data_IF_764939159551
#
_entry.id   IF_764939159551
#
_cell.length_a   1.000
_cell.length_b   1.000
_cell.length_c   1.000
_cell.angle_alpha   90.00
_cell.angle_beta   90.00
_cell.angle_gamma   90.00
#
_symmetry.space_group_name_H-M   'P 1'
#
loop_
_entity.id
_entity.type
_entity.pdbx_description
1 polymer ?
#
# COMPACT_ATOMS: atom_id res chain seq x y z
N UNK A 1 -21.84 -4.03 9.63
CA UNK A 1 -21.48 -3.85 8.33
C UNK A 1 -21.01 -4.85 8.55
N UNK A 2 -20.78 -6.00 7.67
CA UNK A 2 -19.43 -6.75 7.44
C UNK A 2 -17.98 -5.95 7.39
N UNK A 3 -18.28 -5.61 6.25
CA UNK A 3 -16.71 -4.76 5.63
C UNK A 3 -17.12 -3.37 5.18
N UNK A 4 -15.71 -2.49 5.66
CA UNK A 4 -16.14 -0.99 5.32
C UNK A 4 -14.77 -0.87 4.43
N UNK A 5 -14.81 -0.58 3.10
CA UNK A 5 -14.05 -0.45 1.96
C UNK A 5 -13.28 1.38 2.11
N UNK A 6 -12.22 1.48 2.42
CA UNK A 6 -11.63 3.40 2.75
C UNK A 6 -11.76 3.26 1.47
N UNK A 7 -11.82 4.74 0.46
CA UNK A 7 -10.87 5.14 -0.45
C UNK A 7 -10.37 6.45 -0.04
N UNK A 8 -9.45 7.00 -0.04
CA UNK A 8 -8.80 8.72 -0.22
C UNK A 8 -9.04 8.53 -1.33
N UNK A 9 -9.69 9.86 -1.76
CA UNK A 9 -9.83 10.50 -2.78
C UNK A 9 -9.16 11.41 -3.10
N UNK A 10 -8.51 12.27 -4.06
CA UNK A 10 -7.87 13.55 -4.56
C UNK A 10 -8.16 13.75 -6.28
N UNK A 11 -8.88 14.42 -6.59
CA UNK A 11 -9.01 14.48 -8.11
C UNK A 11 -8.65 13.37 -9.12
N UNK A 12 -9.12 12.58 -8.44
CA UNK A 12 -8.96 10.85 -9.56
C UNK A 12 -11.26 10.54 -9.72
N UNK A 13 -11.87 11.32 -9.89
CA UNK A 13 -13.23 11.14 -10.11
C UNK A 13 -13.52 9.95 -11.27
N UNK A 14 -12.83 10.45 -12.27
CA UNK A 14 -12.92 9.22 -13.56
C UNK A 14 -12.17 8.11 -13.20
N UNK A 15 -10.99 7.66 -12.14
CA UNK A 15 -10.30 6.69 -11.89
C UNK A 15 -11.62 5.55 -11.01
N UNK A 16 -12.36 6.50 -10.53
CA UNK A 16 -12.95 6.04 -9.08
C UNK A 16 -14.14 5.26 -9.43
N UNK A 17 -14.96 5.49 -10.38
CA UNK A 17 -15.95 5.00 -11.19
C UNK A 17 -15.50 3.79 -11.53
N UNK A 18 -14.75 3.19 -12.13
CA UNK A 18 -13.72 2.10 -12.47
C UNK A 18 -13.82 1.19 -10.72
N UNK A 19 -13.15 1.84 -10.11
CA UNK A 19 -13.27 1.42 -8.76
C UNK A 19 -14.52 1.17 -7.94
N UNK A 20 -15.33 1.42 -7.94
CA UNK A 20 -17.19 1.60 -7.06
C UNK A 20 -17.63 0.46 -8.29
N UNK A 21 -17.48 0.61 -9.58
CA UNK A 21 -18.09 -0.78 -10.04
C UNK A 21 -17.28 -1.85 -10.08
N UNK A 22 -15.96 -2.61 -9.75
CA UNK A 22 -15.68 -3.64 -9.31
C UNK A 22 -15.80 -4.03 -8.00
N UNK A 23 -16.45 -3.53 -6.62
CA UNK A 23 -16.97 -3.57 -5.29
C UNK A 23 -17.71 -4.13 -5.15
N UNK A 24 -17.40 -5.14 -4.57
CA UNK A 24 -18.82 -6.51 -4.74
C UNK A 24 -20.03 -5.98 -3.96
N UNK A 25 -20.89 -6.22 -5.03
CA UNK A 25 -22.63 -5.68 -4.54
C UNK A 25 -22.76 -7.12 -3.10
N UNK A 26 -22.36 -6.80 -2.05
CA UNK A 26 -23.17 -7.14 -1.03
C UNK A 26 -23.69 -6.15 0.21
N UNK A 27 -24.99 -6.43 0.45
CA UNK A 27 -25.85 -5.74 1.16
C UNK A 27 -25.19 -5.46 2.52
N UNK A 28 -23.94 -6.13 2.99
CA UNK A 28 -23.25 -5.50 3.95
C UNK A 28 -21.73 -4.84 4.19
N UNK A 29 -21.52 -4.51 2.74
CA UNK A 29 -20.39 -3.58 2.62
C UNK A 29 -20.91 -1.93 2.71
N UNK A 30 -20.14 -1.03 3.30
CA UNK A 30 -20.26 0.39 2.76
C UNK A 30 -18.71 0.30 2.35
N UNK A 31 -19.20 1.53 1.96
CA UNK A 31 -17.86 2.65 0.86
C UNK A 31 -17.59 3.54 1.33
N UNK A 32 -16.89 4.27 1.69
CA UNK A 32 -16.34 5.13 2.80
C UNK A 32 -15.10 5.80 1.85
N UNK A 33 -15.53 7.25 1.27
CA UNK A 33 -14.62 7.92 0.47
C UNK A 33 -14.53 9.16 1.23
N UNK A 34 -12.98 9.38 1.57
CA UNK A 34 -12.36 10.59 2.47
C UNK A 34 -11.84 11.51 1.57
N UNK A 35 -12.34 12.54 0.67
CA UNK A 35 -12.12 13.75 0.13
C UNK A 35 -10.87 14.49 0.57
N UNK A 36 -9.49 14.82 0.08
CA UNK A 36 -8.04 14.91 0.59
C UNK A 36 -8.24 16.76 -0.12
N UNK A 37 -9.06 17.47 0.52
CA UNK A 37 -8.96 18.68 -1.01
C UNK A 37 -9.02 18.45 -2.28
N UNK A 38 -9.41 17.93 -2.61
CA UNK A 38 -9.84 17.82 -4.76
C UNK A 38 -10.66 19.32 -4.93
N UNK A 39 -10.62 19.45 -6.09
CA UNK A 39 -10.49 20.52 -6.73
C UNK A 39 -12.06 20.70 -6.86
N UNK A 40 -12.75 21.78 -6.85
CA UNK A 40 -14.27 22.20 -7.43
C UNK A 40 -15.22 21.55 -7.91
N UNK A 41 -14.32 21.30 -9.28
CA UNK A 41 -15.24 20.40 -10.44
C UNK A 41 -15.05 19.17 -9.80
N UNK A 42 -14.22 18.60 -9.32
CA UNK A 42 -13.91 17.18 -9.03
C UNK A 42 -14.95 16.92 -7.94
N UNK A 43 -15.19 17.30 -7.26
CA UNK A 43 -15.89 17.48 -5.66
C UNK A 43 -17.45 17.40 -6.44
N UNK A 44 -17.90 18.02 -7.78
CA UNK A 44 -19.21 18.24 -8.32
C UNK A 44 -19.33 17.08 -8.82
N UNK A 45 -18.15 16.59 -9.58
CA UNK A 45 -18.59 15.12 -9.78
C UNK A 45 -18.80 13.98 -8.94
N UNK A 46 -17.74 14.23 -8.07
CA UNK A 46 -18.24 13.16 -6.85
C UNK A 46 -19.78 13.01 -6.12
N UNK A 47 -19.71 14.29 -6.32
CA UNK A 47 -21.65 14.36 -5.25
C UNK A 47 -22.56 13.45 -6.51
N UNK A 48 -22.25 13.27 -7.70
CA UNK A 48 -23.05 12.32 -8.25
C UNK A 48 -23.26 11.22 -8.35
N UNK A 49 -22.03 10.71 -7.58
CA UNK A 49 -21.31 9.22 -7.44
C UNK A 49 -22.10 9.07 -5.91
N UNK A 50 -22.26 9.40 -4.90
CA UNK A 50 -22.97 9.47 -3.76
C UNK A 50 -23.59 8.82 -3.38
N UNK A 51 -24.83 9.36 -4.46
CA UNK A 51 -26.58 8.81 -4.42
C UNK A 51 -26.21 7.35 -5.25
N UNK A 52 -25.60 7.42 -6.03
CA UNK A 52 -25.92 6.22 -7.27
C UNK A 52 -24.91 5.09 -6.99
N UNK A 53 -24.19 5.09 -6.20
CA UNK A 53 -23.29 4.06 -5.69
C UNK A 53 -23.37 4.01 -3.53
N UNK A 54 -24.45 4.78 -3.13
CA UNK A 54 -24.80 4.38 -1.85
C UNK A 54 -23.48 4.89 -1.09
N UNK A 55 -22.22 5.98 -1.31
CA UNK A 55 -21.36 6.20 -0.64
C UNK A 55 -21.86 6.71 0.51
N UNK A 56 -20.50 6.36 1.85
CA UNK A 56 -20.41 7.43 2.72
C UNK A 56 -19.47 8.42 2.26
N UNK A 57 -19.54 9.71 2.63
CA UNK A 57 -18.69 10.66 1.99
C UNK A 57 -17.82 11.63 3.25
N UNK A 58 -16.63 11.82 3.23
CA UNK A 58 -16.02 12.84 4.19
C UNK A 58 -15.04 13.36 3.84
N UNK A 59 -14.96 15.04 4.27
CA UNK A 59 -13.84 15.78 3.67
C UNK A 59 -12.74 14.77 4.83
N UNK A 60 -11.83 15.26 4.46
CA UNK A 60 -10.30 14.65 5.30
C UNK A 60 -10.15 15.62 6.49
N UNK A 61 -9.85 14.91 7.42
CA UNK A 61 -9.65 15.56 8.81
C UNK A 61 -8.09 15.98 9.45
N UNK A 62 -7.25 14.98 8.69
CA UNK A 62 -6.02 14.96 8.52
C UNK A 62 -5.29 15.68 7.25
N UNK A 63 -4.25 15.23 7.16
CA UNK A 63 -3.36 15.80 6.13
C UNK A 63 -3.19 14.15 5.33
N UNK A 64 -2.91 14.45 4.16
CA UNK A 64 -2.69 13.66 2.75
C UNK A 64 -3.38 12.38 2.56
N UNK A 65 -2.98 11.33 2.24
CA UNK A 65 -3.58 10.21 1.73
C UNK A 65 -4.00 9.64 3.13
N UNK A 66 -2.58 9.46 4.16
CA UNK A 66 -2.49 9.11 5.44
C UNK A 66 -3.79 9.23 6.49
N UNK A 67 -3.91 11.15 6.44
CA UNK A 67 -5.38 11.71 7.34
C UNK A 67 -6.36 11.01 6.42
N UNK A 68 -6.43 10.67 5.42
CA UNK A 68 -8.03 10.58 4.63
C UNK A 68 -8.25 9.19 5.14
N UNK A 69 -7.20 8.30 5.18
CA UNK A 69 -7.64 6.72 5.72
C UNK A 69 -7.74 6.63 7.10
N UNK A 70 -7.20 7.87 7.98
CA UNK A 70 -7.32 7.70 9.61
C UNK A 70 -8.79 8.33 9.51
N UNK A 71 -9.34 9.43 9.08
CA UNK A 71 -10.85 9.96 8.63
C UNK A 71 -11.73 8.93 8.52
N UNK A 72 -11.70 7.99 7.20
CA UNK A 72 -12.04 6.58 6.82
C UNK A 72 -11.91 5.45 8.06
N UNK A 73 -11.15 5.55 8.76
CA UNK A 73 -10.88 4.27 9.87
C UNK A 73 -12.02 5.35 11.01
N UNK A 74 -12.30 6.26 11.50
CA UNK A 74 -12.92 7.08 12.58
C UNK A 74 -14.10 6.71 12.43
N UNK A 75 -14.92 6.03 10.79
CA UNK A 75 -16.19 6.06 10.70
C UNK A 75 -16.22 4.78 10.12
N UNK A 76 -15.64 4.01 9.56
CA UNK A 76 -15.89 2.74 9.77
C UNK A 76 -16.64 2.12 10.67
N UNK A 77 -17.51 1.34 10.44
CA UNK A 77 -18.33 0.31 11.33
C UNK A 77 -18.43 -1.04 11.19
N UNK A 78 -17.89 -1.65 9.81
CA UNK A 78 -17.34 -2.84 9.35
C UNK A 78 -16.59 -3.89 10.47
N UNK A 79 -16.64 -5.05 10.88
CA UNK A 79 -15.86 -5.80 11.02
C UNK A 79 -14.99 -6.14 10.67
N UNK A 80 -14.33 -5.98 9.31
CA UNK A 80 -13.56 -6.48 9.03
C UNK A 80 -13.27 -4.66 7.58
N UNK A 81 -11.69 -3.74 7.99
CA UNK A 81 -11.75 -2.88 7.27
C UNK A 81 -10.91 -3.74 5.51
N UNK A 82 -11.09 -3.21 4.74
CA UNK A 82 -10.04 -2.65 3.08
C UNK A 82 -10.13 -1.03 3.13
N UNK A 83 -8.57 -1.61 2.12
CA UNK A 83 -8.15 0.04 2.01
C UNK A 83 -8.36 -0.17 0.06
N UNK A 84 -8.59 0.83 -0.54
CA UNK A 84 -8.48 0.57 -2.22
C UNK A 84 -7.86 2.18 -2.60
N UNK A 85 -6.91 2.41 -3.38
CA UNK A 85 -7.13 3.67 -4.01
C UNK A 85 -7.61 3.58 -4.92
N UNK A 86 -8.26 5.35 -5.27
CA UNK A 86 -9.38 5.43 -6.05
C UNK A 86 -8.96 5.66 -7.84
N UNK A 87 -7.29 5.09 -8.07
CA UNK A 87 -7.33 4.76 -9.26
C UNK A 87 -6.98 3.12 -9.17
N UNK A 88 -6.84 2.53 -8.48
CA UNK A 88 -7.55 0.98 -8.84
C UNK A 88 -8.40 0.15 -8.87
N UNK A 89 -8.77 -1.08 -9.03
CA UNK A 89 -9.46 -2.22 -8.75
C UNK A 89 -9.84 -3.57 -8.32
N UNK A 90 -11.07 -3.83 -7.60
CA UNK A 90 -10.89 -5.45 -7.44
C UNK A 90 -11.16 -6.47 -8.38
N UNK A 91 -10.43 -7.25 -8.46
CA UNK A 91 -10.50 -8.77 -9.75
C UNK A 91 -12.17 -9.06 -9.29
N UNK A 92 -12.49 -9.84 -10.53
CA UNK A 92 -13.35 -10.62 -10.81
C UNK A 92 -13.92 -11.15 -9.11
N UNK A 93 -13.54 -12.02 -9.17
CA UNK A 93 -13.68 -13.01 -8.16
C UNK A 93 -13.64 -12.48 -6.32
N UNK A 94 -13.26 -11.01 -6.05
CA UNK A 94 -12.98 -10.59 -4.84
C UNK A 94 -14.35 -11.17 -4.41
N UNK A 95 -15.39 -11.30 -4.28
CA UNK A 95 -16.67 -11.31 -3.62
C UNK A 95 -16.76 -12.67 -2.97
N UNK A 96 -15.87 -14.24 -3.95
CA UNK A 96 -16.02 -15.08 -3.57
C UNK A 96 -15.01 -15.78 -2.32
N UNK A 97 -13.80 -14.81 -2.96
CA UNK A 97 -12.64 -14.46 -1.76
C UNK A 97 -12.75 -14.16 -0.67
N UNK A 98 -13.38 -12.94 -0.55
CA UNK A 98 -13.62 -12.57 0.43
C UNK A 98 -14.82 -13.13 1.64
N UNK A 99 -15.90 -14.05 1.01
CA UNK A 99 -17.37 -14.46 1.53
C UNK A 99 -16.44 -15.66 2.41
N UNK A 100 -15.12 -16.33 2.09
CA UNK A 100 -14.51 -17.64 2.85
C UNK A 100 -13.65 -17.13 3.82
N UNK A 101 -13.68 -15.64 4.09
CA UNK A 101 -12.49 -15.30 5.37
C UNK A 101 -13.45 -14.48 6.42
N UNK A 102 -15.06 -13.75 5.89
CA UNK A 102 -15.47 -13.11 6.61
C UNK A 102 -15.77 -13.77 7.80
N UNK A 103 -16.06 -15.04 8.03
CA UNK A 103 -16.36 -15.62 9.66
C UNK A 103 -15.00 -16.40 9.94
N UNK A 104 -13.66 -16.16 9.35
CA UNK A 104 -12.26 -16.36 9.46
C UNK A 104 -12.21 -16.14 11.56
N UNK A 105 -11.31 -16.59 12.03
CA UNK A 105 -10.69 -16.04 13.07
C UNK A 105 -9.21 -15.45 13.21
N UNK A 106 -8.70 -15.20 11.53
CA UNK A 106 -7.79 -14.20 11.40
C UNK A 106 -8.31 -12.87 11.63
N UNK A 107 -7.00 -12.37 12.51
CA UNK A 107 -7.18 -10.78 12.63
C UNK A 107 -6.37 -9.56 11.21
N UNK A 108 -5.85 -10.67 10.53
CA UNK A 108 -5.20 -10.25 8.94
C UNK A 108 -5.58 -11.01 7.91
N UNK A 109 -5.93 -11.11 7.29
CA UNK A 109 -6.14 -12.21 6.06
C UNK A 109 -5.30 -11.25 4.64
N UNK A 110 -4.00 -12.10 4.11
CA UNK A 110 -3.17 -11.30 3.27
C UNK A 110 -3.22 -11.85 2.10
N UNK A 111 -3.99 -11.01 1.19
CA UNK A 111 -4.67 -11.35 -1.04
C UNK A 111 -3.44 -10.96 -1.51
N UNK A 112 -2.90 -12.08 -2.53
CA UNK A 112 -2.37 -11.57 -3.43
C UNK A 112 -2.93 -10.37 -4.67
N UNK A 113 -1.63 -9.96 -5.80
CA UNK A 113 -2.83 -9.36 -6.29
C UNK A 113 -2.13 -8.69 -7.73
N UNK A 114 -2.61 -7.83 -8.86
CA UNK A 114 -1.91 -8.21 -9.79
C UNK A 114 -1.71 -6.57 -10.35
N UNK A 115 -1.21 -6.50 -11.32
CA UNK A 115 -0.99 -4.91 -11.72
C UNK A 115 -0.89 -5.28 -13.18
N UNK A 116 -1.68 -3.82 -13.61
CA UNK A 116 -1.84 -3.69 -15.48
C UNK A 116 -1.46 -2.09 -15.31
N UNK A 117 -1.25 -1.86 -16.79
CA UNK A 117 -1.28 -0.19 -17.13
C UNK A 117 -2.64 0.03 -17.47
N UNK A 118 -3.00 1.60 -16.62
CA UNK A 118 -4.20 1.70 -16.53
C UNK A 118 -4.62 2.18 -17.68
N UNK A 119 -4.29 2.62 -18.81
CA UNK A 119 -4.19 3.12 -20.83
C UNK A 119 -4.57 1.35 -21.23
N UNK A 120 -3.77 0.96 -21.23
CA UNK A 120 -3.57 -0.47 -22.37
C UNK A 120 -4.57 -1.57 -21.31
N UNK A 121 -4.51 -1.97 -20.18
CA UNK A 121 -4.77 -3.21 -19.57
C UNK A 121 -3.88 -4.32 -19.73
N UNK A 122 -2.37 -4.09 -20.41
CA UNK A 122 -1.47 -4.81 -20.48
C UNK A 122 -1.03 -5.07 -18.73
N UNK A 123 -0.10 -5.86 -18.86
CA UNK A 123 0.40 -6.35 -17.32
C UNK A 123 1.79 -5.57 -17.04
N UNK A 124 2.06 -5.19 -15.45
CA UNK A 124 2.54 -4.29 -15.05
C UNK A 124 3.34 -5.11 -13.60
N UNK A 125 4.35 -4.74 -13.64
CA UNK A 125 5.60 -5.30 -12.25
C UNK A 125 5.12 -4.61 -11.28
N UNK A 126 4.34 -3.48 -11.26
CA UNK A 126 3.85 -3.22 -9.63
C UNK A 126 3.46 -3.62 -8.38
N UNK A 127 2.94 -4.99 -8.76
CA UNK A 127 2.38 -6.28 -8.20
C UNK A 127 3.25 -7.30 -7.66
N UNK A 128 4.75 -7.45 -8.34
CA UNK A 128 5.87 -8.19 -8.51
C UNK A 128 6.43 -8.31 -6.76
N UNK A 129 6.07 -7.28 -6.60
CA UNK A 129 6.86 -7.25 -4.77
C UNK A 129 5.93 -8.25 -4.09
N UNK A 130 4.69 -7.56 -4.15
CA UNK A 130 3.81 -8.73 -3.13
C UNK A 130 3.55 -9.95 -3.45
N UNK A 131 3.27 -10.56 -4.72
CA UNK A 131 3.46 -11.62 -5.40
C UNK A 131 4.30 -12.46 -4.78
N UNK A 132 5.70 -12.02 -4.50
CA UNK A 132 6.73 -12.85 -4.10
C UNK A 132 6.68 -12.89 -2.40
N UNK A 133 5.98 -11.87 -1.74
CA UNK A 133 5.87 -12.08 -0.20
C UNK A 133 5.10 -13.33 0.21
N UNK A 134 3.74 -13.44 -0.95
CA UNK A 134 2.50 -14.41 -1.20
C UNK A 134 3.29 -15.78 -1.03
N UNK A 135 4.11 -15.90 -2.34
CA UNK A 135 4.85 -17.02 -2.42
C UNK A 135 5.70 -17.51 -1.47
N UNK A 136 6.62 -16.49 -1.04
CA UNK A 136 7.28 -16.77 0.07
C UNK A 136 6.85 -17.66 1.24
N UNK A 137 5.64 -16.85 1.82
CA UNK A 137 4.70 -17.31 2.76
C UNK A 137 4.38 -18.99 2.59
N UNK A 138 3.72 -19.03 1.59
CA UNK A 138 3.56 -20.39 0.78
C UNK A 138 4.14 -21.06 0.87
N UNK A 139 5.80 -21.14 -0.02
CA UNK A 139 6.82 -21.95 -0.15
C UNK A 139 7.59 -22.62 0.78
N UNK A 140 7.90 -21.51 1.72
CA UNK A 140 8.93 -21.37 3.06
C UNK A 140 8.42 -21.27 4.22
N UNK A 141 6.70 -21.02 4.88
CA UNK A 141 6.21 -21.25 5.35
C UNK A 141 6.48 -19.98 6.62
N UNK A 142 7.02 -19.05 5.89
CA UNK A 142 7.63 -17.73 6.36
C UNK A 142 6.38 -16.81 6.57
N UNK A 143 5.34 -16.73 7.20
CA UNK A 143 4.18 -15.90 7.38
C UNK A 143 4.62 -14.34 7.76
N UNK A 144 5.60 -14.81 8.74
CA UNK A 144 6.61 -13.14 9.31
C UNK A 144 6.89 -12.04 8.62
N UNK A 145 7.55 -12.65 6.77
CA UNK A 145 7.69 -12.01 5.73
C UNK A 145 6.18 -10.83 4.97
N UNK A 146 4.67 -11.66 5.65
CA UNK A 146 3.39 -10.78 5.24
C UNK A 146 3.18 -9.58 6.34
N UNK A 147 3.43 -10.63 7.42
CA UNK A 147 3.37 -9.21 8.83
C UNK A 147 4.43 -8.27 8.78
N UNK A 148 5.46 -8.23 8.49
CA UNK A 148 6.68 -7.25 8.30
C UNK A 148 6.87 -6.67 6.63
N UNK A 149 6.50 -7.22 5.70
CA UNK A 149 7.32 -6.83 4.32
C UNK A 149 5.90 -6.10 3.83
N UNK A 150 4.73 -6.57 3.84
CA UNK A 150 3.50 -6.36 3.00
C UNK A 150 3.01 -4.90 3.61
N UNK A 151 3.95 -4.08 2.83
CA UNK A 151 3.70 -2.68 3.69
C UNK A 151 2.49 -1.77 2.94
N UNK A 152 1.88 -2.27 1.77
CA UNK A 152 1.10 -1.37 1.10
C UNK A 152 -0.50 -1.77 1.77
N UNK A 153 -1.50 -0.83 1.81
CA UNK A 153 -2.82 -0.74 2.72
C UNK A 153 -3.64 -1.95 2.03
N UNK A 154 -3.60 -1.86 0.27
CA UNK A 154 -4.97 -2.42 0.01
C UNK A 154 -4.28 -4.51 -0.24
N UNK A 155 -4.83 -5.10 -0.68
CA UNK A 155 -5.21 -6.72 -0.98
C UNK A 155 -4.70 -7.03 0.95
N UNK A 156 -5.34 -6.26 1.49
CA UNK A 156 -5.25 -7.04 2.98
C UNK A 156 -7.22 -6.63 3.66
N UNK A 157 -7.95 -8.07 4.16
CA UNK A 157 -8.65 -7.42 4.98
C UNK A 157 -8.23 -7.74 6.69
N UNK A 158 -8.03 -6.77 7.55
CA UNK A 158 -8.08 -6.17 8.49
C UNK A 158 -9.14 -6.21 9.50
N UNK A 159 -9.23 -6.87 10.61
CA UNK A 159 -10.13 -6.81 11.70
C UNK A 159 -9.71 -4.95 12.46
N UNK A 160 -11.25 -4.73 12.03
CA UNK A 160 -11.73 -3.14 12.57
C UNK A 160 -10.93 -3.25 14.36
N UNK A 161 -11.36 -4.42 14.89
CA UNK A 161 -11.02 -4.62 16.17
C UNK A 161 -9.70 -4.50 16.57
N UNK A 162 -8.47 -5.12 15.63
CA UNK A 162 -7.41 -5.11 15.79
C UNK A 162 -6.82 -4.10 15.32
N UNK A 163 -7.31 -2.47 14.79
CA UNK A 163 -6.39 -1.47 14.78
C UNK A 163 -6.84 -0.62 16.18
N UNK A 164 -8.61 -0.52 16.29
CA UNK A 164 -8.71 -0.02 17.27
C UNK A 164 -9.01 0.13 18.74
N UNK A 165 -8.37 -1.40 19.29
CA UNK A 165 -7.47 -1.66 20.15
C UNK A 165 -6.22 -1.29 20.71
N UNK A 166 -5.85 -1.32 19.71
CA UNK A 166 -3.73 -1.01 19.13
C UNK A 166 -3.38 0.50 18.86
N UNK A 167 -4.82 1.36 18.74
CA UNK A 167 -4.52 2.71 18.19
C UNK A 167 -3.74 2.85 17.30
N UNK A 168 -3.53 1.66 15.98
CA UNK A 168 -3.11 1.81 14.86
C UNK A 168 -3.43 2.87 14.07
N UNK A 169 -2.76 3.82 13.60
CA UNK A 169 -3.25 4.51 12.49
C UNK A 169 -1.93 5.26 11.23
N UNK A 170 -2.54 5.41 9.92
CA UNK A 170 -1.24 6.27 9.43
C UNK A 170 -0.54 7.42 9.89
N UNK A 171 0.49 7.01 9.29
CA UNK A 171 1.42 8.17 9.24
C UNK A 171 0.74 9.64 8.43
N UNK A 172 0.67 10.91 8.88
CA UNK A 172 0.11 12.02 8.22
C UNK A 172 1.19 12.26 7.47
N UNK A 173 1.94 12.05 6.20
CA UNK A 173 3.06 12.41 5.71
C UNK A 173 3.04 12.00 4.14
N UNK A 174 3.68 13.20 3.59
CA UNK A 174 3.62 13.31 2.00
C UNK A 174 3.57 11.58 1.16
N UNK A 175 4.97 11.02 1.76
CA UNK A 175 4.74 9.70 1.19
C UNK A 175 5.46 8.74 2.29
N UNK A 176 4.84 7.38 2.28
CA UNK A 176 5.40 6.23 2.56
C UNK A 176 4.07 6.12 3.98
N UNK A 177 2.93 6.53 4.00
CA UNK A 177 2.68 6.78 5.21
C UNK A 177 1.54 5.38 5.03
N UNK A 178 1.62 4.52 4.77
CA UNK A 178 1.39 3.40 4.78
C UNK A 178 2.20 2.19 5.31
N UNK A 179 3.41 2.58 5.31
CA UNK A 179 4.34 1.57 5.59
C UNK A 179 4.04 1.14 7.53
N UNK A 180 3.80 2.61 8.26
CA UNK A 180 3.95 2.13 9.45
C UNK A 180 2.54 0.95 9.83
N UNK A 181 1.50 2.08 9.55
CA UNK A 181 0.24 1.41 9.61
C UNK A 181 0.28 -0.24 9.40
N UNK A 182 0.82 -0.39 8.00
CA UNK A 182 0.99 -1.81 7.50
C UNK A 182 1.28 -2.75 8.88
N UNK A 183 2.76 -2.52 9.24
CA UNK A 183 3.42 -3.33 9.76
C UNK A 183 3.16 -3.45 11.46
N UNK A 184 2.63 -2.16 11.61
CA UNK A 184 2.01 -2.57 13.10
C UNK A 184 0.81 -3.12 13.37
N UNK A 185 -0.08 -3.56 12.11
CA UNK A 185 -1.32 -4.35 12.24
C UNK A 185 -0.68 -5.41 11.69
N UNK A 186 0.27 -6.12 11.31
CA UNK A 186 1.27 -7.25 11.27
C UNK A 186 1.70 -7.58 12.27
N UNK A 187 2.12 -7.14 12.65
CA UNK A 187 3.19 -7.34 14.05
C UNK A 187 2.19 -7.57 15.19
N UNK A 188 0.92 -6.50 15.57
CA UNK A 188 0.04 -6.85 16.45
C UNK A 188 -1.07 -8.09 15.82
N UNK A 189 -1.32 -8.43 15.22
CA UNK A 189 -2.33 -9.61 14.65
C UNK A 189 -1.78 -10.95 15.23
N UNK A 190 -2.95 -11.50 16.20
CA UNK A 190 -2.13 -12.54 16.69
C UNK A 190 -2.60 -14.11 16.01
N UNK A 191 -3.48 -13.75 14.85
CA UNK A 191 -3.08 -14.53 13.63
C UNK A 191 -3.64 -13.86 12.23
N UNK A 192 -2.84 -14.83 11.26
CA UNK A 192 -3.14 -14.17 9.96
C UNK A 192 -3.65 -15.03 9.08
N UNK A 193 -4.44 -15.37 8.04
CA UNK A 193 -4.35 -15.97 6.70
C UNK A 193 -3.35 -15.34 5.75
N UNK A 194 -3.53 -15.83 4.81
CA UNK A 194 -3.37 -15.44 2.91
C UNK A 194 -3.82 -16.61 1.99
N UNK A 195 -4.14 -15.93 0.77
CA UNK A 195 -4.70 -16.09 -0.26
C UNK A 195 -3.84 -15.57 -1.55
N UNK A 196 -3.79 -17.33 -2.25
CA UNK A 196 -2.68 -16.98 -3.37
C UNK A 196 -3.36 -16.51 -4.15
N UNK A 197 -5.34 -16.46 -4.64
CA UNK A 197 -5.39 -15.89 -5.44
C UNK A 197 -5.65 -14.23 -5.35
N UNK A 198 -5.46 -13.64 -6.53
CA UNK A 198 -5.70 -12.04 -6.23
C UNK A 198 -7.40 -11.81 -6.10
N UNK A 199 -6.89 -10.54 -5.41
CA UNK A 199 -8.81 -9.91 -4.75
C UNK A 199 -8.20 -8.18 -5.62
N UNK A 200 -7.49 -7.85 -6.02
CA UNK A 200 -6.61 -6.73 -6.29
C UNK A 200 -6.13 -6.31 -7.27
N UNK A 201 -6.39 -5.47 -8.25
CA UNK A 201 -5.27 -4.95 -9.26
C UNK A 201 -5.08 -3.54 -9.03
N UNK A 202 -2.98 -3.42 -8.96
CA UNK A 202 -3.04 -1.97 -8.60
C UNK A 202 -2.38 -1.26 -9.90
N UNK A 203 -3.12 0.07 -10.55
CA UNK A 203 -2.83 0.08 -11.81
C UNK A 203 -1.69 1.16 -11.99
N UNK A 204 -0.85 1.25 -13.11
CA UNK A 204 0.26 1.89 -13.12
C UNK A 204 -0.34 3.41 -14.58
N UNK A 205 -0.08 4.24 -14.20
CA UNK A 205 -0.44 5.50 -14.72
C UNK A 205 0.95 6.06 -14.94
N UNK A 206 1.44 6.75 -16.46
CA UNK A 206 2.36 7.38 -16.43
C UNK A 206 2.12 8.65 -15.88
N UNK A 207 3.48 9.40 -15.35
CA UNK A 207 3.50 10.34 -14.78
C UNK A 207 3.09 10.15 -13.16
N UNK A 208 2.34 9.11 -12.67
CA UNK A 208 1.89 9.51 -11.77
C UNK A 208 2.62 9.66 -10.40
N UNK A 209 1.65 10.16 -9.59
CA UNK A 209 2.74 10.80 -8.03
C UNK A 209 3.82 9.79 -7.54
N UNK A 210 3.77 8.54 -7.39
CA UNK A 210 4.96 7.82 -7.03
C UNK A 210 5.89 7.82 -8.02
N UNK A 211 6.41 8.06 -9.23
CA UNK A 211 6.88 8.00 -10.27
C UNK A 211 7.90 9.63 -9.98
N UNK A 212 7.50 10.58 -9.56
CA UNK A 212 8.48 11.28 -9.73
C UNK A 212 9.07 11.59 -8.18
N UNK A 213 10.34 12.16 -8.31
CA UNK A 213 11.28 11.55 -7.30
C UNK A 213 11.72 13.35 -6.70
N UNK A 214 10.91 13.96 -5.81
CA UNK A 214 11.03 15.24 -4.94
C UNK A 214 11.99 15.18 -3.74
N UNK A 215 12.34 15.97 -2.70
CA UNK A 215 13.57 16.19 -1.96
C UNK A 215 11.94 15.62 -0.85
N UNK A 216 11.33 16.62 -0.88
CA UNK A 216 10.21 15.98 0.19
C UNK A 216 9.83 14.65 0.77
N UNK A 217 9.49 14.02 -0.43
CA UNK A 217 8.99 12.92 -0.51
C UNK A 217 10.04 12.00 -0.50
N UNK A 218 11.23 11.82 -0.90
CA UNK A 218 12.72 11.08 -0.69
C UNK A 218 12.79 11.43 0.57
N UNK A 219 12.81 12.50 1.59
CA UNK A 219 13.18 12.56 2.76
C UNK A 219 11.99 12.01 4.04
N UNK A 220 10.86 12.44 3.37
CA UNK A 220 9.44 11.62 3.89
C UNK A 220 9.28 9.88 4.01
N UNK A 221 9.63 9.14 2.97
CA UNK A 221 9.56 7.97 2.67
C UNK A 221 11.64 7.33 3.82
N UNK A 222 12.49 8.34 3.92
CA UNK A 222 13.39 8.09 4.03
C UNK A 222 13.24 7.67 5.48
N UNK A 223 12.66 8.51 6.04
CA UNK A 223 12.53 8.24 7.40
C UNK A 223 11.52 7.86 8.28
N UNK A 224 10.14 7.37 7.30
CA UNK A 224 9.38 6.63 7.96
C UNK A 224 9.95 5.27 7.95
N UNK A 225 11.31 4.25 6.44
CA UNK A 225 11.71 3.84 6.73
C UNK A 225 12.62 3.52 7.53
N UNK A 226 13.28 4.52 8.23
CA UNK A 226 14.23 4.46 9.08
C UNK A 226 13.33 3.74 10.92
N UNK A 227 11.57 4.59 10.87
CA UNK A 227 11.13 3.99 12.14
C UNK A 227 10.50 2.89 12.07
N UNK A 228 10.12 2.62 10.88
CA UNK A 228 10.11 0.71 10.42
C UNK A 228 10.56 -0.12 10.72
N UNK A 229 11.95 0.44 10.50
CA UNK A 229 13.54 -0.84 10.53
C UNK A 229 13.57 -0.54 12.21
N UNK A 230 13.58 0.77 13.05
CA UNK A 230 13.81 0.60 14.29
C UNK A 230 12.54 -0.47 15.14
N UNK A 231 11.37 -0.15 14.68
CA UNK A 231 10.14 -0.74 15.05
C UNK A 231 10.69 -2.19 15.21
N UNK A 232 10.87 -2.53 13.60
CA UNK A 232 10.95 -4.36 13.41
C UNK A 232 12.06 -4.79 14.41
N UNK A 233 13.49 -4.06 14.81
CA UNK A 233 14.12 -3.94 15.68
C UNK A 233 13.63 -4.90 16.95
N UNK A 234 13.20 -3.44 17.41
CA UNK A 234 12.48 -3.48 18.89
C UNK A 234 11.76 -4.79 19.67
N UNK A 235 10.96 -4.84 17.88
CA UNK A 235 9.53 -6.39 18.34
C UNK A 235 10.33 -7.61 17.98
N UNK A 236 11.38 -7.74 17.53
CA UNK A 236 12.15 -8.87 17.18
C UNK A 236 12.19 -9.65 16.03
N UNK A 237 11.56 -8.60 14.84
CA UNK A 237 11.31 -8.73 13.18
C UNK A 237 12.94 -8.20 12.66
N UNK A 238 14.06 -8.24 13.12
CA UNK A 238 15.31 -7.21 12.87
C UNK A 238 15.35 -8.24 11.31
N UNK A 239 15.49 -9.51 11.02
CA UNK A 239 15.86 -9.88 9.63
C UNK A 239 15.28 -9.41 8.56
N UNK A 240 13.93 -8.81 8.97
CA UNK A 240 12.74 -8.22 7.89
C UNK A 240 13.29 -6.54 7.69
N UNK A 241 13.47 -6.16 8.26
CA UNK A 241 13.74 -5.08 7.84
C UNK A 241 14.15 -4.70 6.64
N UNK A 242 13.62 -3.20 5.83
CA UNK A 242 13.50 -2.80 4.73
C UNK A 242 14.92 -2.41 4.39
N UNK A 243 15.41 -2.55 3.16
CA UNK A 243 16.63 -2.14 2.62
C UNK A 243 16.69 -0.48 2.30
N UNK A 244 18.14 0.34 3.16
CA UNK A 244 18.17 1.56 3.22
C UNK A 244 19.10 1.70 1.56
N UNK A 245 19.76 0.81 1.24
CA UNK A 245 20.05 0.56 0.28
C UNK A 245 19.82 2.24 -1.03
N UNK A 246 18.78 1.49 -1.59
CA UNK A 246 17.91 2.74 -2.54
C UNK A 246 17.91 4.03 -2.05
N UNK A 247 18.61 4.63 -1.05
CA UNK A 247 18.04 5.89 -0.30
C UNK A 247 19.30 6.21 -0.48
N UNK A 248 20.80 5.45 0.01
CA UNK A 248 21.98 6.10 -0.04
C UNK A 248 22.02 5.93 -1.55
N UNK A 249 21.71 5.32 -1.92
CA UNK A 249 21.83 5.22 -3.98
C UNK A 249 21.36 6.49 -4.37
N UNK A 250 20.47 6.80 -4.36
CA UNK A 250 19.75 8.01 -4.54
C UNK A 250 19.49 9.31 -4.50
N UNK A 251 20.55 9.06 -3.05
CA UNK A 251 20.65 10.92 -2.10
C UNK A 251 21.59 11.28 -2.66
N UNK A 252 22.72 10.21 -3.90
CA UNK A 252 23.48 10.89 -4.65
C UNK A 252 23.14 12.16 -5.19
N UNK A 253 21.62 11.94 -5.77
CA UNK A 253 21.02 13.07 -6.85
C UNK A 253 20.55 14.36 -6.46
N UNK A 254 20.79 14.44 -4.95
CA UNK A 254 20.63 15.44 -4.21
C UNK A 254 22.74 16.25 -3.93
N UNK A 255 23.32 15.87 -4.60
CA UNK A 255 24.54 16.29 -4.16
C UNK A 255 25.53 15.06 -2.46
N UNK A 256 26.41 15.17 -3.10
CA UNK A 256 27.64 14.57 -2.02
C UNK A 256 27.44 14.47 -0.66
N UNK A 257 27.40 15.29 -0.30
CA UNK A 257 27.05 16.25 1.52
C UNK A 257 25.96 15.31 1.63
N UNK A 258 24.62 15.16 1.72
CA UNK A 258 23.39 14.61 1.52
C UNK A 258 23.17 13.77 1.79
N UNK A 259 24.35 12.74 0.66
CA UNK A 259 24.57 11.82 0.63
C UNK A 259 25.12 11.33 1.63
N UNK A 260 26.08 11.86 2.12
CA UNK A 260 27.14 11.52 3.50
C UNK A 260 26.11 11.81 4.81
N UNK A 261 24.93 12.31 4.46
CA UNK A 261 24.33 12.76 5.75
C UNK A 261 23.14 11.97 6.02
N UNK A 262 22.61 10.66 4.88
CA UNK A 262 22.01 9.27 4.70
C UNK A 262 22.45 8.12 5.48
N UNK A 263 23.88 8.66 5.16
CA UNK A 263 24.53 7.21 5.59
C UNK A 263 24.73 7.43 7.45
N UNK A 264 24.74 8.83 7.39
CA UNK A 264 25.11 8.90 8.87
C UNK A 264 23.99 8.75 9.25
N UNK A 265 22.87 8.89 9.13
CA UNK A 265 21.58 8.69 9.48
C UNK A 265 21.24 7.03 9.81
N UNK A 266 21.07 6.41 8.55
CA UNK A 266 21.17 4.87 8.53
C UNK A 266 21.92 4.59 10.05
N UNK A 267 23.17 4.71 9.85
CA UNK A 267 23.85 4.19 10.92
C UNK A 267 23.71 4.75 12.69
N UNK A 268 23.31 6.17 12.76
CA UNK A 268 22.71 6.27 13.85
C UNK A 268 21.31 5.59 14.42
N UNK A 269 20.58 5.32 13.57
CA UNK A 269 19.39 4.25 13.49
C UNK A 269 19.60 3.05 13.16
N UNK A 270 20.84 2.94 13.28
CA UNK A 270 21.17 1.25 13.41
C UNK A 270 20.27 0.34 12.45
N UNK A 271 20.47 0.94 11.27
CA UNK A 271 19.74 0.29 10.17
C UNK A 271 21.06 -0.42 9.46
N UNK A 272 20.51 -1.80 9.05
CA UNK A 272 21.59 -2.84 8.43
C UNK A 272 21.38 -2.46 7.08
N UNK A 273 22.47 -1.53 6.91
CA UNK A 273 23.18 -1.08 5.43
C UNK A 273 23.06 -2.26 4.68
N UNK A 274 23.14 -3.45 4.55
CA UNK A 274 23.56 -4.95 4.29
C UNK A 274 22.67 -5.59 3.91
N UNK A 275 21.42 -4.89 4.03
CA UNK A 275 20.02 -5.51 4.31
C UNK A 275 19.77 -5.37 2.70
N UNK A 276 19.73 -6.49 1.49
CA UNK A 276 19.65 -6.67 0.30
C UNK A 276 20.86 -6.18 -0.74
N UNK A 277 22.22 -6.69 0.05
CA UNK A 277 23.72 -6.30 -0.89
C UNK A 277 23.33 -7.40 -1.33
N UNK A 278 23.05 -8.86 -1.36
CA UNK A 278 23.08 -9.73 -2.14
C UNK A 278 22.59 -9.81 -3.36
N UNK A 279 21.45 -9.02 -3.19
CA UNK A 279 20.43 -8.74 -5.07
C UNK A 279 21.13 -7.71 -5.51
N UNK A 280 22.28 -6.70 -5.27
CA UNK A 280 23.26 -5.88 -6.05
C UNK A 280 24.28 -7.25 -6.51
N UNK A 281 24.72 -7.74 -5.54
CA UNK A 281 25.95 -9.13 -6.55
C UNK A 281 25.20 -9.53 -7.24
N UNK A 282 24.11 -9.95 -7.79
CA UNK A 282 23.47 -10.68 -8.81
C UNK A 282 22.56 -9.36 -9.88
N UNK A 283 23.56 -8.69 -10.61
CA UNK A 283 23.67 -7.50 -11.57
C UNK A 283 22.58 -7.91 -12.75
N UNK A 284 23.33 -8.94 -12.70
CA UNK A 284 22.18 -9.69 -14.37
C UNK A 284 20.61 -9.79 -14.16
N UNK A 285 19.65 -9.94 -13.51
CA UNK A 285 18.47 -10.06 -12.72
C UNK A 285 18.13 -8.43 -12.58
N UNK A 286 18.85 -7.20 -11.79
CA UNK A 286 18.39 -6.04 -11.73
C UNK A 286 18.76 -5.59 -13.06
N UNK A 287 19.27 -5.90 -13.90
CA UNK A 287 19.44 -5.48 -15.05
C UNK A 287 18.61 -5.69 -16.24
N UNK A 288 18.05 -7.21 -16.10
CA UNK A 288 17.09 -8.21 -17.31
C UNK A 288 15.18 -7.26 -16.66
N UNK A 289 15.76 -6.76 -15.49
CA UNK A 289 14.27 -6.25 -14.94
C UNK A 289 14.01 -4.94 -15.78
N UNK A 290 15.49 -3.87 -15.55
CA UNK A 290 15.31 -2.89 -16.47
C UNK A 290 14.94 -2.43 -17.74
N UNK A 291 15.79 -4.06 -17.81
CA UNK A 291 15.57 -3.78 -19.53
C UNK A 291 14.32 -4.01 -20.17
N UNK A 292 13.63 -5.06 -19.42
CA UNK A 292 12.47 -5.14 -19.38
C UNK A 292 11.48 -3.99 -19.60
N UNK A 293 11.67 -3.04 -17.93
CA UNK A 293 10.82 -1.77 -18.07
C UNK A 293 11.53 -0.61 -19.25
N UNK A 294 12.27 -0.53 -19.91
CA UNK A 294 12.85 0.27 -20.66
C UNK A 294 12.41 -0.14 -22.18
N UNK A 295 12.13 -1.39 -22.10
CA UNK A 295 11.73 -2.02 -23.45
C UNK A 295 10.17 -1.93 -23.78
N UNK A 296 9.67 -2.22 -22.80
CA UNK A 296 8.03 -1.85 -22.81
C UNK A 296 7.90 -0.15 -22.54
N UNK A 297 8.84 0.79 -22.07
CA UNK A 297 9.31 2.66 -21.92
C UNK A 297 9.15 2.78 -23.77
N UNK A 298 9.97 2.01 -24.58
CA UNK A 298 10.21 2.06 -25.86
C UNK A 298 9.07 1.68 -26.83
N UNK A 299 8.47 0.73 -26.61
CA UNK A 299 7.09 0.30 -27.58
C UNK A 299 6.51 0.51 -27.60
N UNK A 300 6.04 1.65 -26.26
CA UNK A 300 4.80 2.81 -26.36
C UNK A 300 5.36 4.34 -26.64
N UNK A 301 6.28 4.69 -27.34
CA UNK A 301 6.46 6.22 -27.96
C UNK A 301 6.35 6.15 -29.66
#
# INVERSE_FOLDING_TARGET
MDISIIVPHKNSTALLERLLLSIPDTKKTEIIIVDDQSEKEEKEKLKSFISKYKIKFYENEGRYAGGARNTGLKYATGKWIMFADADDYFTIDVRCLIEQYLNSDYDIVFFNVISKYSATGEDAYRAAHVQSLIQKASSKNDLDVLRCCYTAPWGKMIKRQLVQENDIRFDEVIAGNDMMFSVLCGIKAKSIGYEKNPIYCVTVTWGSITTTLTRDRFDSRFKVTLNVNNLLRKEGYGKYQISVLYFIAKSYQFGIKYMLSVIIECIKNRSNIFVGFAKLLNVKSVLKDRQNIKKSEKEQK
#
